data_IF_701970460479
#
_entry.id   IF_701970460479
#
_cell.length_a   1.000
_cell.length_b   1.000
_cell.length_c   1.000
_cell.angle_alpha   90.00
_cell.angle_beta   90.00
_cell.angle_gamma   90.00
#
_symmetry.space_group_name_H-M   'P 1'
#
loop_
_entity.id
_entity.type
_entity.pdbx_description
1 polymer ?
#
# COMPACT_ATOMS: atom_id res chain seq x y z
N UNK A 1 -45.43 -16.12 -6.91
CA UNK A 1 -45.53 -15.48 -5.83
C UNK A 1 -43.82 -14.87 -5.97
N UNK A 2 -43.99 -13.65 -6.25
CA UNK A 2 -42.67 -12.57 -6.51
C UNK A 2 -42.33 -12.30 -5.39
N UNK A 3 -40.97 -12.46 -4.75
CA UNK A 3 -40.39 -11.93 -3.18
C UNK A 3 -40.26 -10.88 -3.44
N UNK A 4 -40.63 -10.09 -2.28
CA UNK A 4 -40.56 -8.91 -1.84
C UNK A 4 -39.49 -8.61 -1.77
N UNK A 5 -39.14 -7.42 -2.36
CA UNK A 5 -38.13 -6.60 -2.41
C UNK A 5 -38.06 -5.70 -1.31
N UNK A 6 -36.67 -6.50 -0.78
CA UNK A 6 -36.04 -6.05 0.65
C UNK A 6 -36.09 -4.49 0.86
N UNK A 7 -36.62 -4.18 2.37
CA UNK A 7 -36.49 -2.45 1.90
C UNK A 7 -35.25 -2.05 1.80
N UNK A 8 -34.77 -0.59 1.71
CA UNK A 8 -33.77 0.08 1.58
C UNK A 8 -32.94 -0.02 2.58
N UNK A 9 -33.26 0.25 3.49
CA UNK A 9 -32.32 -0.01 4.76
C UNK A 9 -31.60 -1.09 4.87
N UNK A 10 -32.20 -2.92 4.57
CA UNK A 10 -31.22 -3.80 4.55
C UNK A 10 -30.05 -3.55 3.82
N UNK A 11 -30.20 -2.73 2.08
CA UNK A 11 -29.06 -2.40 1.46
C UNK A 11 -27.72 -1.60 1.99
N UNK A 12 -28.29 -0.49 2.64
CA UNK A 12 -27.28 0.38 3.27
C UNK A 12 -26.53 -0.44 4.39
N UNK A 13 -27.45 -1.06 5.15
CA UNK A 13 -26.02 -1.78 6.43
C UNK A 13 -25.90 -2.99 6.02
N UNK A 14 -25.59 -3.39 4.52
CA UNK A 14 -25.12 -4.43 4.05
C UNK A 14 -24.16 -3.86 3.59
N UNK A 15 -24.39 -2.48 2.77
CA UNK A 15 -22.98 -1.89 2.37
C UNK A 15 -21.87 -1.10 3.58
N UNK A 16 -22.45 -0.87 4.30
CA UNK A 16 -21.72 -0.41 5.29
C UNK A 16 -20.78 -1.65 6.11
N UNK A 17 -21.34 -2.95 6.40
CA UNK A 17 -20.64 -3.89 6.76
C UNK A 17 -19.65 -4.31 6.04
N UNK A 18 -19.93 -4.73 4.75
CA UNK A 18 -19.31 -4.69 3.57
C UNK A 18 -17.53 -4.02 3.64
N UNK A 19 -18.14 -2.05 3.79
CA UNK A 19 -16.90 -1.54 3.21
C UNK A 19 -16.27 -1.94 4.78
N UNK A 20 -16.80 -1.91 6.15
CA UNK A 20 -15.73 -1.97 7.52
C UNK A 20 -15.38 -3.50 7.31
N UNK A 21 -15.76 -3.99 6.93
CA UNK A 21 -15.25 -5.46 6.45
C UNK A 21 -13.99 -5.22 6.23
N UNK A 22 -14.01 -4.81 4.82
CA UNK A 22 -12.78 -4.92 3.52
C UNK A 22 -12.42 -3.85 4.29
N UNK A 23 -12.05 -2.65 4.85
CA UNK A 23 -11.19 -1.08 5.18
C UNK A 23 -10.58 -2.35 6.73
N UNK A 24 -11.13 -3.02 7.38
CA UNK A 24 -10.73 -3.80 8.36
C UNK A 24 -9.81 -5.12 7.95
N UNK A 25 -9.96 -5.74 6.76
CA UNK A 25 -8.95 -6.60 6.20
C UNK A 25 -7.74 -5.64 5.45
N UNK A 26 -8.01 -4.48 4.87
CA UNK A 26 -6.56 -3.75 4.36
C UNK A 26 -5.72 -3.19 5.43
N UNK A 27 -6.75 -3.05 6.44
CA UNK A 27 -6.15 -2.64 7.91
C UNK A 27 -4.78 -3.98 8.16
N UNK A 28 -5.70 -5.20 8.22
CA UNK A 28 -4.59 -6.05 8.39
C UNK A 28 -3.53 -6.39 7.82
N UNK A 29 -3.34 -6.74 6.21
CA UNK A 29 -2.94 -6.89 5.20
C UNK A 29 -0.85 -5.51 5.70
N UNK A 30 -1.71 -4.50 6.31
CA UNK A 30 -0.42 -3.48 7.05
C UNK A 30 -0.25 -3.55 8.25
N UNK A 31 -0.85 -3.37 9.05
CA UNK A 31 -0.86 -3.39 10.18
C UNK A 31 0.96 -3.73 10.72
N UNK A 32 1.49 -4.89 10.34
CA UNK A 32 2.81 -4.94 10.81
C UNK A 32 4.02 -3.94 10.15
N UNK A 33 3.41 -3.72 9.05
CA UNK A 33 4.72 -2.70 8.34
C UNK A 33 4.43 -1.50 8.28
N UNK A 34 2.91 -0.87 8.87
CA UNK A 34 3.00 0.70 9.13
C UNK A 34 4.59 1.27 10.11
N UNK A 35 4.78 0.81 10.68
CA UNK A 35 5.91 0.81 12.05
C UNK A 35 7.57 0.68 11.22
N UNK A 36 7.48 -0.29 9.98
CA UNK A 36 8.72 -0.78 9.78
C UNK A 36 8.90 -0.17 7.97
N UNK A 37 8.29 -0.06 7.44
CA UNK A 37 8.03 0.84 6.17
C UNK A 37 7.26 1.97 6.28
N UNK A 38 6.14 1.94 6.75
CA UNK A 38 5.32 3.65 6.56
C UNK A 38 6.41 5.03 7.28
N UNK A 39 6.18 4.42 8.56
CA UNK A 39 7.27 5.54 9.61
C UNK A 39 8.37 5.96 9.35
N UNK A 40 9.03 4.84 9.00
CA UNK A 40 10.53 5.18 8.61
C UNK A 40 10.80 5.90 6.52
N UNK A 41 9.50 5.24 6.12
CA UNK A 41 9.91 6.29 4.61
C UNK A 41 9.16 7.68 4.94
N UNK A 42 8.08 7.61 5.45
CA UNK A 42 7.62 9.45 5.54
C UNK A 42 8.84 9.81 6.40
N UNK A 43 9.48 9.77 7.48
CA UNK A 43 10.52 10.17 8.02
C UNK A 43 11.53 10.64 7.27
N UNK A 44 12.11 9.29 6.14
CA UNK A 44 13.15 9.86 5.68
C UNK A 44 12.24 10.48 4.14
N UNK A 45 11.57 10.89 3.61
CA UNK A 45 11.00 11.48 2.87
C UNK A 45 10.61 13.27 3.17
N UNK A 46 10.61 13.16 4.75
CA UNK A 46 10.34 14.57 5.30
C UNK A 46 11.51 15.44 5.72
N UNK A 47 12.71 14.23 6.06
CA UNK A 47 14.30 14.70 5.82
C UNK A 47 14.67 15.39 4.82
N UNK A 48 14.38 14.40 3.82
CA UNK A 48 14.93 14.87 2.17
C UNK A 48 14.04 16.44 1.72
N UNK A 49 13.07 16.59 2.14
CA UNK A 49 12.30 18.07 1.33
C UNK A 49 12.60 19.07 2.37
N UNK A 50 13.28 18.75 3.91
CA UNK A 50 13.75 19.49 4.77
C UNK A 50 15.14 19.85 4.27
N UNK A 51 16.02 18.60 3.61
CA UNK A 51 17.36 18.91 3.07
C UNK A 51 17.24 19.91 1.72
N UNK A 52 16.12 19.77 0.85
CA UNK A 52 16.02 20.65 -0.28
C UNK A 52 17.50 22.37 -0.64
N UNK A 53 17.42 22.83 0.43
CA UNK A 53 18.17 24.21 0.32
C UNK A 53 19.72 23.60 0.22
N UNK A 54 19.85 22.54 0.53
CA UNK A 54 21.50 21.70 0.77
C UNK A 54 21.52 21.54 -0.85
N UNK A 55 20.99 21.12 -1.73
CA UNK A 55 21.40 21.31 -2.81
C UNK A 55 20.50 22.75 -4.06
N UNK A 56 20.60 23.53 -2.82
CA UNK A 56 19.79 24.30 -4.08
C UNK A 56 19.04 24.44 -4.61
N UNK A 57 17.56 23.97 -3.73
CA UNK A 57 16.22 23.97 -4.15
C UNK A 57 15.48 24.44 -2.74
N UNK A 58 14.35 25.00 -3.01
CA UNK A 58 13.53 25.42 -1.86
C UNK A 58 12.22 24.92 -1.54
N UNK A 59 12.13 24.44 0.14
CA UNK A 59 11.05 23.99 0.07
C UNK A 59 9.57 24.74 0.53
N UNK A 60 8.08 24.12 -0.71
CA UNK A 60 7.30 25.01 -0.25
C UNK A 60 6.44 24.46 0.94
N UNK A 61 6.74 25.49 1.81
CA UNK A 61 6.06 25.46 3.07
C UNK A 61 5.01 26.24 2.89
N UNK A 62 4.60 26.16 2.04
CA UNK A 62 2.59 26.89 1.57
C UNK A 62 1.93 26.41 2.25
N UNK A 63 0.78 26.73 2.15
CA UNK A 63 -0.48 25.61 2.45
C UNK A 63 -0.71 24.91 1.57
N UNK A 64 0.00 24.13 0.44
CA UNK A 64 -0.16 23.42 -0.46
C UNK A 64 0.60 21.87 0.78
N UNK A 65 1.65 22.17 1.08
CA UNK A 65 2.07 21.11 2.21
C UNK A 65 1.63 20.00 3.25
N UNK A 66 0.81 20.33 3.61
CA UNK A 66 -0.77 19.43 4.14
C UNK A 66 -1.00 18.64 3.06
N UNK A 67 -1.60 18.97 2.20
CA UNK A 67 -2.50 18.01 1.20
C UNK A 67 -1.53 16.99 0.36
N UNK A 68 -0.39 17.85 0.03
CA UNK A 68 0.99 16.91 -0.70
C UNK A 68 1.60 16.22 0.35
N UNK A 69 1.55 16.12 1.74
CA UNK A 69 1.90 15.36 2.46
C UNK A 69 0.65 14.33 2.70
N UNK A 70 -0.17 14.47 2.92
CA UNK A 70 -1.37 13.45 3.02
C UNK A 70 -1.50 12.47 1.34
N UNK A 71 -1.19 13.29 0.40
CA UNK A 71 -0.95 12.76 -1.06
C UNK A 71 -0.14 11.24 -0.91
N UNK A 72 1.39 11.77 -0.38
CA UNK A 72 2.44 10.51 -0.30
C UNK A 72 2.08 9.99 0.47
N UNK A 73 1.53 10.36 1.46
CA UNK A 73 0.82 9.09 3.30
C UNK A 73 0.42 8.10 2.18
N UNK A 74 -0.89 8.76 1.28
CA UNK A 74 -1.60 8.00 0.97
C UNK A 74 -0.76 6.86 -0.37
N UNK A 75 -0.13 7.52 -1.08
CA UNK A 75 0.88 7.06 -2.06
C UNK A 75 1.82 5.63 -1.54
N UNK A 76 2.74 5.72 -0.61
CA UNK A 76 3.02 4.83 0.25
C UNK A 76 2.20 3.92 0.83
N UNK A 77 1.19 4.38 1.13
CA UNK A 77 0.23 2.97 1.42
C UNK A 77 -0.22 2.05 0.60
N UNK A 78 -0.61 2.66 -0.50
CA UNK A 78 -1.31 2.17 -1.57
C UNK A 78 0.29 1.28 -2.14
N UNK A 79 1.26 1.60 -2.38
CA UNK A 79 2.37 1.11 -2.39
C UNK A 79 2.88 -0.09 -1.36
N UNK A 80 2.36 -0.29 -0.31
CA UNK A 80 2.64 -1.19 0.93
C UNK A 80 1.54 -1.91 0.70
N UNK A 81 0.32 -1.95 0.09
CA UNK A 81 -1.04 -2.54 0.26
C UNK A 81 -0.71 -4.07 -0.79
N UNK A 82 0.17 -3.19 -1.55
CA UNK A 82 0.60 -3.55 -3.56
C UNK A 82 1.85 -5.21 -2.69
N UNK A 83 2.99 -4.51 -2.27
CA UNK A 83 3.86 -5.04 -1.41
C UNK A 83 3.43 -6.53 -1.02
N UNK A 84 2.41 -6.12 0.43
CA UNK A 84 2.24 -7.01 1.03
C UNK A 84 1.39 -8.04 0.55
N UNK A 85 0.37 -7.84 -0.23
CA UNK A 85 -0.38 -8.91 -0.73
C UNK A 85 0.18 -9.91 -1.58
N UNK A 86 1.56 -9.04 -2.08
CA UNK A 86 2.78 -10.25 -2.88
C UNK A 86 3.62 -10.83 -2.18
N UNK A 87 3.83 -10.50 -0.81
CA UNK A 87 4.66 -11.15 0.21
C UNK A 87 3.92 -12.14 0.87
N UNK A 88 2.62 -12.18 0.98
CA UNK A 88 1.56 -13.12 1.81
C UNK A 88 1.05 -14.01 1.39
N UNK A 89 0.95 -13.88 -0.27
CA UNK A 89 0.21 -14.82 -0.90
C UNK A 89 0.90 -15.87 -0.86
N UNK A 90 2.26 -16.58 -1.27
CA UNK A 90 2.66 -17.76 -1.10
C UNK A 90 2.65 -18.72 -0.13
N UNK A 91 2.22 -19.90 -0.94
CA UNK A 91 1.41 -21.06 0.14
C UNK A 91 2.33 -21.04 1.15
N UNK A 92 3.99 -21.30 0.98
CA UNK A 92 5.11 -21.05 2.32
C UNK A 92 4.68 -19.81 3.14
N UNK A 93 4.60 -18.97 2.54
CA UNK A 93 4.42 -17.29 3.12
C UNK A 93 3.08 -17.09 4.78
N UNK A 94 1.89 -17.81 3.72
CA UNK A 94 0.61 -18.48 4.43
C UNK A 94 0.85 -19.64 5.58
N UNK A 95 1.60 -20.12 5.35
CA UNK A 95 2.12 -20.98 6.48
C UNK A 95 3.03 -20.49 7.46
N UNK A 96 3.89 -20.23 7.28
CA UNK A 96 4.82 -18.84 7.66
C UNK A 96 3.59 -17.73 8.59
N UNK A 97 2.65 -17.07 8.64
CA UNK A 97 2.16 -16.56 8.70
C UNK A 97 1.26 -17.22 9.86
N UNK A 98 0.89 -17.97 9.70
CA UNK A 98 -0.03 -19.03 10.21
C UNK A 98 0.55 -18.99 11.54
N UNK A 99 1.61 -19.46 11.76
CA UNK A 99 2.45 -19.49 12.93
C UNK A 99 2.90 -18.24 13.57
N UNK A 100 3.17 -17.29 12.72
CA UNK A 100 4.32 -16.11 13.19
C UNK A 100 3.10 -14.88 13.63
N UNK A 101 2.08 -14.96 12.68
CA UNK A 101 1.03 -13.68 12.06
C UNK A 101 -0.56 -14.54 12.13
N UNK A 102 -1.43 -15.06 12.77
CA UNK A 102 -2.29 -15.59 12.49
C UNK A 102 -3.33 -14.82 12.49
N UNK A 103 -3.52 -13.46 12.57
CA UNK A 103 -4.23 -12.61 12.29
C UNK A 103 -4.56 -11.75 11.31
N UNK A 104 -3.14 -12.14 9.86
CA UNK A 104 -3.09 -11.70 9.24
C UNK A 104 -4.19 -12.08 7.58
N UNK A 105 -4.68 -11.56 6.59
CA UNK A 105 -6.07 -11.97 6.03
C UNK A 105 -6.12 -13.01 5.49
N UNK A 106 -4.92 -13.88 4.94
CA UNK A 106 -4.83 -15.02 4.12
C UNK A 106 -4.96 -16.09 5.26
N UNK A 107 -3.67 -16.22 6.37
CA UNK A 107 -3.89 -17.21 7.42
C UNK A 107 -5.56 -17.46 8.35
N UNK A 108 -6.18 -15.75 7.99
CA UNK A 108 -6.48 -16.08 9.41
C UNK A 108 -8.83 -15.83 8.80
N UNK A 109 -8.40 -16.57 7.13
CA UNK A 109 -9.72 -16.87 6.81
C UNK A 109 -10.37 -15.86 5.74
N UNK A 110 -9.71 -14.49 6.19
CA UNK A 110 -10.89 -12.94 5.53
C UNK A 110 -10.17 -13.05 4.12
N UNK A 111 -9.58 -13.64 3.50
CA UNK A 111 -9.35 -13.43 1.76
C UNK A 111 -8.69 -14.61 1.49
N UNK A 112 -9.34 -15.23 0.54
CA UNK A 112 -8.94 -16.52 -0.47
C UNK A 112 -7.60 -16.46 -0.88
N UNK A 113 -6.80 -17.88 -1.24
CA UNK A 113 -5.94 -17.40 -1.96
C UNK A 113 -5.77 -17.20 -3.60
N UNK A 114 -7.03 -17.49 -4.09
CA UNK A 114 -7.07 -16.92 -5.67
C UNK A 114 -7.53 -15.62 -5.60
N UNK A 115 -8.24 -15.24 -4.89
CA UNK A 115 -8.58 -13.58 -4.15
C UNK A 115 -7.08 -12.58 -3.92
N UNK A 116 -6.10 -13.08 -3.02
CA UNK A 116 -4.71 -12.63 -2.97
C UNK A 116 -4.33 -12.54 -4.34
N UNK A 117 -4.33 -13.45 -4.74
CA UNK A 117 -3.54 -14.14 -6.59
C UNK A 117 -4.14 -12.67 -7.48
N UNK A 118 -5.66 -12.30 -7.45
CA UNK A 118 -6.23 -11.68 -8.02
C UNK A 118 -6.46 -10.00 -7.64
N UNK A 119 -5.67 -9.90 -6.45
CA UNK A 119 -5.37 -8.90 -5.68
C UNK A 119 -3.99 -8.55 -6.46
N UNK A 120 -2.92 -9.15 -6.21
CA UNK A 120 -1.70 -9.28 -6.68
C UNK A 120 -1.64 -8.65 -8.41
N UNK A 121 -2.42 -8.83 -8.99
CA UNK A 121 -2.49 -8.19 -9.81
C UNK A 121 -3.27 -6.80 -10.56
N UNK A 122 -4.11 -6.85 -9.60
CA UNK A 122 -5.24 -5.28 -9.80
C UNK A 122 -4.07 -4.54 -8.88
N UNK A 123 -3.57 -4.53 -7.87
CA UNK A 123 -2.74 -3.18 -7.24
C UNK A 123 -1.72 -2.87 -8.08
N UNK A 124 -0.93 -3.29 -9.04
CA UNK A 124 0.26 -2.14 -9.71
C UNK A 124 -0.59 -1.66 -10.20
N UNK A 125 -1.16 -1.63 -11.64
CA UNK A 125 -1.95 -1.02 -12.17
C UNK A 125 -2.70 0.56 -11.24
N UNK A 126 -3.40 -0.02 -9.84
CA UNK A 126 -3.56 1.21 -9.07
C UNK A 126 -2.86 1.92 -8.64
N UNK A 127 -1.87 1.41 -8.30
CA UNK A 127 -0.41 2.05 -7.71
C UNK A 127 0.37 2.75 -8.79
N UNK A 128 0.09 2.41 -10.17
CA UNK A 128 0.27 3.50 -11.23
C UNK A 128 0.05 4.07 -11.51
N UNK A 129 -1.40 4.25 -11.60
CA UNK A 129 -2.35 5.50 -12.02
C UNK A 129 -2.54 6.39 -10.66
N UNK A 130 -2.64 5.97 -9.42
CA UNK A 130 -2.11 7.11 -8.34
C UNK A 130 -0.50 7.89 -8.80
N UNK A 131 0.10 7.12 -9.17
CA UNK A 131 1.30 7.66 -8.82
C UNK A 131 1.61 8.64 -10.20
N UNK A 132 0.83 8.67 -11.19
CA UNK A 132 0.93 9.12 -12.06
C UNK A 132 -0.29 10.32 -12.02
N UNK A 133 -1.18 10.37 -10.84
CA UNK A 133 -1.79 11.63 -10.26
C UNK A 133 -1.04 12.16 -9.93
N UNK A 134 -0.66 11.39 -8.99
CA UNK A 134 0.10 12.48 -7.68
C UNK A 134 1.49 13.00 -8.47
N UNK A 135 1.94 13.00 -9.42
CA UNK A 135 3.49 13.09 -10.17
C UNK A 135 4.44 12.52 -9.23
N UNK A 136 4.40 11.07 -9.10
CA UNK A 136 5.10 10.89 -8.21
C UNK A 136 6.45 9.65 -9.15
N UNK A 137 6.15 9.60 -10.41
CA UNK A 137 6.62 8.96 -11.22
C UNK A 137 6.02 7.36 -11.47
N UNK A 138 7.12 6.47 -11.69
CA UNK A 138 6.64 5.20 -12.20
C UNK A 138 6.94 4.22 -10.83
N UNK A 139 5.70 3.51 -10.90
CA UNK A 139 5.71 1.80 -9.54
C UNK A 139 6.72 0.92 -10.23
N UNK A 140 7.69 0.49 -9.84
CA UNK A 140 8.32 -1.06 -10.23
C UNK A 140 7.50 -2.05 -9.26
N UNK A 141 6.99 -3.11 -10.05
CA UNK A 141 6.55 -4.42 -9.54
C UNK A 141 7.43 -5.50 -9.62
N UNK A 142 6.67 -6.09 -8.36
CA UNK A 142 7.66 -7.49 -7.37
C UNK A 142 6.82 -8.52 -8.31
N UNK A 143 7.14 -9.30 -9.61
CA UNK A 143 6.46 -9.97 -9.87
C UNK A 143 7.44 -11.43 -9.94
N UNK A 144 8.36 -11.41 -9.23
CA UNK A 144 9.75 -12.10 -9.61
C UNK A 144 10.34 -12.74 -8.41
N UNK A 145 9.63 -12.64 -6.99
CA UNK A 145 9.63 -13.24 -5.69
C UNK A 145 10.54 -12.18 -4.99
N UNK A 146 9.57 -11.65 -3.55
CA UNK A 146 10.39 -10.83 -3.08
C UNK A 146 11.66 -10.94 -2.02
N UNK A 147 11.42 -12.59 -1.90
CA UNK A 147 12.44 -13.00 -0.93
C UNK A 147 13.66 -13.44 -1.20
N UNK A 148 14.03 -13.76 -2.57
CA UNK A 148 15.28 -14.26 -3.46
C UNK A 148 16.70 -13.63 -3.18
N UNK A 149 17.49 -13.97 -3.63
CA UNK A 149 19.11 -13.36 -3.54
C UNK A 149 19.06 -12.31 -4.95
N UNK A 150 18.07 -12.68 -5.50
CA UNK A 150 18.01 -11.34 -7.18
C UNK A 150 17.77 -10.72 -7.17
N UNK A 151 16.42 -10.67 -5.85
CA UNK A 151 15.25 -9.36 -5.74
C UNK A 151 16.05 -8.82 -4.66
N UNK A 152 16.80 -8.68 -3.93
CA UNK A 152 17.43 -7.40 -2.86
C UNK A 152 17.62 -6.34 -3.70
N UNK A 153 18.37 -6.48 -4.91
CA UNK A 153 18.50 -5.36 -5.59
C UNK A 153 18.04 -4.20 -6.58
N UNK A 154 16.24 -4.95 -6.28
CA UNK A 154 15.60 -4.68 -6.71
C UNK A 154 14.27 -3.86 -5.69
N UNK A 155 14.30 -4.32 -4.28
CA UNK A 155 13.87 -3.95 -3.16
C UNK A 155 15.18 -2.83 -3.20
N UNK A 156 16.13 -3.10 -2.98
CA UNK A 156 16.67 -1.36 -2.40
C UNK A 156 16.52 -0.27 -4.10
N UNK A 157 16.31 -0.58 -5.29
CA UNK A 157 15.66 0.27 -6.44
C UNK A 157 14.55 0.97 -5.86
N UNK A 158 13.55 0.23 -5.31
CA UNK A 158 12.19 0.47 -5.13
C UNK A 158 12.09 1.45 -3.89
N UNK A 159 12.89 1.17 -2.76
CA UNK A 159 13.29 1.75 -2.03
C UNK A 159 14.05 3.25 -2.21
N UNK A 160 15.26 3.02 -3.06
CA UNK A 160 15.80 4.68 -3.11
C UNK A 160 14.67 4.90 -4.04
N UNK A 161 13.84 4.66 -4.88
CA UNK A 161 12.63 5.45 -5.74
C UNK A 161 11.98 6.26 -4.70
N UNK A 162 11.19 5.84 -3.45
CA UNK A 162 10.37 6.06 -2.45
C UNK A 162 11.31 7.00 -1.87
N UNK A 163 12.67 7.19 -1.89
CA UNK A 163 13.26 7.93 -1.41
C UNK A 163 14.12 9.03 -2.04
N UNK A 164 13.65 9.03 -3.43
CA UNK A 164 14.95 10.39 -4.22
C UNK A 164 13.30 10.89 -4.88
N UNK A 165 12.15 10.26 -4.89
CA UNK A 165 10.77 10.80 -5.91
C UNK A 165 10.30 12.08 -4.80
N UNK A 166 10.41 12.54 -3.84
CA UNK A 166 10.17 13.57 -3.48
C UNK A 166 10.98 14.91 -3.89
N UNK A 167 12.19 15.00 -4.54
CA UNK A 167 13.09 15.52 -4.81
C UNK A 167 12.50 16.50 -6.29
N UNK A 168 11.48 15.90 -6.65
CA UNK A 168 11.19 16.21 -8.86
C UNK A 168 10.18 16.72 -8.62
N UNK A 169 8.93 16.97 -7.69
CA UNK A 169 7.61 17.06 -8.25
C UNK A 169 7.85 19.08 -7.51
N UNK A 170 7.41 19.56 -8.73
CA UNK A 170 7.12 20.79 -8.65
C UNK A 170 5.87 21.59 -7.88
#
# INVERSE_FOLDING_TARGET
>A
MIPASKPPEHRLQRLWQNMTSTAYTVWLFTRSDLKTILVPTTIFGVCNYLALPAYGLQPDMGSRLGSRFGLVLIWIWIHLISFNVNNQRSPESVREDALNKPWRPLPSGRVSLPTAYLLSIVMPPVTMVYSLRVGTGWPWYNRWGGSDRRTFWVCNAWMSSLYMMPLFCP
#
